data_IF_425625490247
#
_entry.id   IF_425625490247
#
_cell.length_a   1.000
_cell.length_b   1.000
_cell.length_c   1.000
_cell.angle_alpha   90.00
_cell.angle_beta   90.00
_cell.angle_gamma   90.00
#
_symmetry.space_group_name_H-M   'P 1'
#
loop_
_entity.id
_entity.type
_entity.pdbx_description
1 polymer ?
#
# COMPACT_ATOMS: atom_id res chain seq x y z
N UNK A 1 -15.02 4.42 20.04
CA UNK A 1 -13.31 5.35 19.40
C UNK A 1 -12.26 4.16 19.51
N UNK A 2 -11.67 3.89 18.76
CA UNK A 2 -10.76 3.15 18.55
C UNK A 2 -9.73 3.42 19.19
N UNK A 3 -9.65 2.84 20.60
CA UNK A 3 -8.23 2.74 21.07
C UNK A 3 -6.85 2.54 21.28
N UNK A 4 -6.55 3.89 21.52
CA UNK A 4 -4.82 4.02 21.29
C UNK A 4 -3.92 2.52 21.09
N UNK A 5 -4.33 1.75 22.67
CA UNK A 5 -4.38 0.68 22.79
C UNK A 5 -4.10 -0.69 21.55
N UNK A 6 -5.25 -0.31 20.59
CA UNK A 6 -5.10 -1.49 19.84
C UNK A 6 -4.39 -0.97 19.09
N UNK A 7 -3.95 0.35 18.48
CA UNK A 7 -3.23 0.06 17.38
C UNK A 7 -1.62 -0.56 17.66
N UNK A 8 -1.19 0.67 19.29
CA UNK A 8 0.06 0.25 19.82
C UNK A 8 0.33 -1.59 19.63
N UNK A 9 -0.45 -2.44 19.77
CA UNK A 9 -0.92 -3.86 19.96
C UNK A 9 -0.53 -4.18 18.90
N UNK A 10 -1.56 -3.95 18.04
CA UNK A 10 -1.61 -4.65 16.43
C UNK A 10 -0.17 -4.46 15.65
N UNK A 11 0.21 -3.47 15.92
CA UNK A 11 1.71 -2.84 14.93
C UNK A 11 2.58 -4.11 15.62
N UNK A 12 2.79 -4.67 16.57
CA UNK A 12 3.35 -5.86 16.69
C UNK A 12 2.72 -7.63 16.57
N UNK A 13 1.74 -7.39 16.73
CA UNK A 13 1.08 -8.78 16.70
C UNK A 13 0.30 -8.84 15.13
N UNK A 14 0.09 -8.11 14.40
CA UNK A 14 -0.48 -7.97 12.87
C UNK A 14 0.63 -8.40 12.50
N UNK A 15 2.08 -8.39 12.11
CA UNK A 15 3.18 -8.80 11.11
C UNK A 15 3.50 -9.96 11.47
N UNK A 16 3.71 -10.52 13.29
CA UNK A 16 3.91 -11.65 13.74
C UNK A 16 3.14 -12.64 12.99
N UNK A 17 1.77 -12.26 13.05
CA UNK A 17 0.46 -13.15 12.26
C UNK A 17 0.30 -12.93 10.60
N UNK A 18 0.08 -12.23 10.66
CA UNK A 18 -0.86 -11.92 9.18
C UNK A 18 1.18 -12.24 7.90
N UNK A 19 2.06 -11.43 8.12
CA UNK A 19 3.25 -11.61 7.27
C UNK A 19 3.25 -13.29 6.98
N UNK A 20 3.68 -14.37 7.98
CA UNK A 20 3.62 -15.98 7.47
C UNK A 20 2.27 -16.07 7.30
N UNK A 21 1.35 -15.31 7.45
CA UNK A 21 0.00 -16.33 7.10
C UNK A 21 -0.14 -16.02 5.43
N UNK A 22 0.11 -14.59 5.14
CA UNK A 22 -0.48 -14.09 4.01
C UNK A 22 0.37 -14.93 2.81
N UNK A 23 1.92 -15.29 3.49
CA UNK A 23 2.61 -16.05 2.51
C UNK A 23 2.47 -17.05 2.02
N UNK A 24 1.80 -17.64 3.24
CA UNK A 24 1.69 -19.00 3.12
C UNK A 24 0.14 -19.08 2.26
N UNK A 25 -0.67 -18.24 2.70
CA UNK A 25 -2.32 -18.37 1.42
C UNK A 25 -1.66 -18.16 0.12
N UNK A 26 -0.79 -17.22 -0.55
CA UNK A 26 -0.40 -17.42 -1.94
C UNK A 26 0.22 -18.11 -1.96
N UNK A 27 1.26 -19.18 -1.42
CA UNK A 27 1.77 -19.51 -2.20
C UNK A 27 1.09 -21.15 -2.18
N UNK A 28 0.35 -21.36 -1.62
CA UNK A 28 -0.95 -22.63 -1.74
C UNK A 28 -1.91 -21.51 -2.92
N UNK A 29 -1.97 -21.13 -2.99
CA UNK A 29 -3.02 -19.83 -4.00
C UNK A 29 -2.46 -20.70 -5.59
N UNK A 30 -1.16 -20.72 -5.52
CA UNK A 30 0.10 -20.41 -6.72
C UNK A 30 0.50 -21.91 -6.79
N UNK A 31 0.14 -23.30 -5.99
CA UNK A 31 0.49 -24.51 -5.76
C UNK A 31 2.66 -24.61 -5.60
N UNK A 32 2.85 -23.90 -5.21
CA UNK A 32 4.56 -23.67 -4.58
C UNK A 32 5.08 -22.58 -5.91
N UNK A 33 4.31 -21.98 -6.37
CA UNK A 33 5.06 -21.04 -7.48
C UNK A 33 5.66 -19.51 -6.62
N UNK A 34 7.58 -19.84 -6.29
CA UNK A 34 7.58 -18.83 -5.37
C UNK A 34 7.40 -17.61 -6.19
N UNK A 35 7.73 -17.49 -8.08
CA UNK A 35 7.79 -16.25 -8.50
C UNK A 35 6.16 -15.08 -8.17
N UNK A 36 5.31 -15.62 -8.43
CA UNK A 36 3.53 -15.65 -8.42
C UNK A 36 3.54 -15.57 -6.44
N UNK A 37 3.66 -15.99 -6.08
CA UNK A 37 3.87 -15.63 -4.53
C UNK A 37 4.25 -14.56 -4.19
N UNK A 38 6.07 -14.48 -4.69
CA UNK A 38 6.69 -13.25 -4.17
C UNK A 38 6.32 -11.80 -5.00
N UNK A 39 5.44 -12.13 -5.49
CA UNK A 39 4.55 -10.77 -6.53
C UNK A 39 3.80 -10.76 -5.95
N UNK A 40 2.78 -11.36 -5.43
CA UNK A 40 1.38 -10.80 -4.60
C UNK A 40 2.11 -10.77 -3.28
N UNK A 41 3.13 -11.67 -2.50
CA UNK A 41 3.33 -10.59 -1.17
C UNK A 41 4.16 -9.87 -0.83
N UNK A 42 5.37 -9.35 -1.51
CA UNK A 42 6.63 -8.85 -1.41
C UNK A 42 5.94 -7.12 -1.91
N UNK A 43 5.63 -7.28 -2.59
CA UNK A 43 5.08 -5.60 -3.64
C UNK A 43 3.96 -4.85 -2.65
N UNK A 44 3.33 -5.70 -1.79
CA UNK A 44 2.73 -4.49 -1.24
C UNK A 44 3.91 -4.76 0.54
N UNK A 45 4.42 -4.82 0.56
CA UNK A 45 6.20 -5.12 1.84
C UNK A 45 6.70 -4.02 1.10
N UNK A 46 6.79 -4.28 -0.03
CA UNK A 46 8.03 -3.26 -0.29
C UNK A 46 7.41 -1.64 -0.17
N UNK A 47 6.04 -1.41 -0.75
CA UNK A 47 5.66 -0.50 -1.11
C UNK A 47 5.36 0.19 -0.01
N UNK A 48 4.66 -0.33 0.84
CA UNK A 48 4.77 -0.08 2.47
C UNK A 48 6.10 0.39 3.35
N UNK A 49 7.14 -0.39 2.64
CA UNK A 49 8.24 0.56 3.31
C UNK A 49 8.75 1.48 2.73
N UNK A 50 8.55 1.29 1.29
CA UNK A 50 9.61 2.14 0.72
C UNK A 50 8.62 3.81 0.75
N UNK A 51 7.48 3.98 0.57
CA UNK A 51 6.97 5.15 0.00
C UNK A 51 6.52 5.44 1.19
N UNK A 52 6.02 5.17 2.80
CA UNK A 52 5.97 5.92 3.77
C UNK A 52 7.69 6.30 4.79
N UNK A 53 8.73 5.04 4.31
CA UNK A 53 9.80 5.39 4.52
C UNK A 53 10.56 7.13 3.89
N UNK A 54 10.02 7.02 2.55
CA UNK A 54 10.62 8.20 2.31
C UNK A 54 9.62 9.46 2.83
N UNK A 55 8.09 9.33 3.13
CA UNK A 55 7.39 10.57 3.65
C UNK A 55 7.58 10.89 4.61
N UNK A 56 8.42 9.43 5.30
CA UNK A 56 8.45 10.17 6.62
C UNK A 56 9.90 10.65 6.86
N UNK A 57 10.79 10.41 6.49
CA UNK A 57 12.80 10.63 6.91
C UNK A 57 13.28 11.36 5.62
N UNK A 58 12.62 11.64 4.81
CA UNK A 58 13.08 12.15 3.32
C UNK A 58 12.08 13.49 3.43
N UNK A 59 11.21 13.19 2.79
CA UNK A 59 10.18 14.62 2.46
C UNK A 59 9.67 14.72 3.85
N UNK A 60 8.99 14.22 5.06
CA UNK A 60 8.99 15.00 6.28
C UNK A 60 7.62 15.20 6.18
N UNK A 61 6.93 14.70 5.54
CA UNK A 61 5.61 15.01 5.25
C UNK A 61 4.59 14.27 6.31
N UNK A 62 4.91 13.09 6.27
CA UNK A 62 4.30 11.92 7.24
C UNK A 62 5.09 11.69 8.62
N UNK A 63 4.70 11.48 9.63
CA UNK A 63 5.22 10.57 11.23
C UNK A 63 4.30 9.74 11.94
N UNK A 64 4.84 9.01 12.11
CA UNK A 64 4.65 7.71 13.32
C UNK A 64 5.09 8.12 14.45
N UNK A 65 4.01 8.06 15.36
CA UNK A 65 4.11 8.50 16.79
C UNK A 65 3.95 7.13 17.42
N UNK A 66 5.56 6.64 17.63
CA UNK A 66 5.03 4.66 18.03
C UNK A 66 6.30 5.14 18.94
N UNK A 67 6.68 4.31 20.14
CA UNK A 67 7.75 4.21 21.31
C UNK A 67 8.94 3.63 20.34
N UNK A 68 8.99 3.15 19.08
CA UNK A 68 10.44 2.32 18.55
C UNK A 68 9.94 2.95 17.25
N UNK A 69 11.08 3.88 16.96
CA UNK A 69 11.04 4.76 15.61
C UNK A 69 12.22 4.97 15.02
N UNK A 70 12.64 4.86 13.58
CA UNK A 70 13.56 5.53 12.86
C UNK A 70 13.58 6.13 12.00
N UNK A 71 13.98 8.02 13.13
CA UNK A 71 13.64 9.07 12.31
C UNK A 71 11.94 9.17 13.23
N UNK A 72 11.39 9.66 12.09
CA UNK A 72 10.03 9.52 11.97
C UNK A 72 9.16 8.09 11.26
N UNK A 73 10.09 7.53 10.94
CA UNK A 73 9.41 5.54 10.26
C UNK A 73 9.44 4.63 11.57
N UNK A 74 8.29 4.10 11.51
CA UNK A 74 8.29 2.46 12.03
C UNK A 74 9.13 1.78 11.38
N UNK A 75 9.77 0.89 12.50
CA UNK A 75 11.24 -0.20 11.19
C UNK A 75 10.20 -1.48 10.66
N UNK A 76 9.05 -1.81 11.34
CA UNK A 76 8.23 -2.95 10.85
C UNK A 76 7.00 -2.58 9.93
N UNK A 77 6.68 -1.20 9.59
CA UNK A 77 6.08 -0.59 9.08
C UNK A 77 5.61 -1.62 7.73
N UNK A 78 6.71 -1.94 7.21
CA UNK A 78 5.92 -2.67 5.74
C UNK A 78 5.75 -3.67 5.94
N UNK A 79 6.25 -4.78 6.84
CA UNK A 79 5.10 -5.70 7.73
C UNK A 79 3.97 -5.63 7.80
N UNK A 80 3.73 -4.43 8.93
CA UNK A 80 2.29 -4.51 9.54
C UNK A 80 1.43 -3.83 8.27
N UNK A 81 1.58 -3.28 7.28
CA UNK A 81 0.59 -2.63 6.01
C UNK A 81 0.58 -3.48 5.03
N UNK A 82 1.89 -4.02 4.20
CA UNK A 82 2.07 -5.05 3.47
C UNK A 82 1.31 -6.21 3.86
N UNK A 83 1.76 -6.94 5.03
CA UNK A 83 1.23 -8.33 4.86
C UNK A 83 -0.57 -7.99 5.22
N UNK A 84 -1.04 -6.91 5.87
CA UNK A 84 -2.19 -6.65 5.88
C UNK A 84 -2.94 -6.51 3.95
N UNK A 85 -2.39 -5.68 3.31
CA UNK A 85 -2.80 -5.49 2.11
C UNK A 85 -2.77 -6.83 1.04
N UNK A 86 -1.71 -7.65 1.72
CA UNK A 86 -1.54 -9.01 0.62
C UNK A 86 -2.62 -9.86 1.20
N UNK A 87 -3.32 -10.11 2.31
CA UNK A 87 -4.32 -10.76 2.82
C UNK A 87 -5.26 -10.33 2.64
N UNK A 88 -5.80 -8.74 2.28
CA UNK A 88 -6.97 -8.39 1.76
C UNK A 88 -7.22 -8.90 -0.08
N UNK A 89 -5.55 -8.30 -0.56
CA UNK A 89 -5.53 -9.02 -2.16
C UNK A 89 -6.06 -10.11 -2.17
N UNK A 90 -5.55 -11.66 -1.03
CA UNK A 90 -6.01 -12.82 -1.19
C UNK A 90 -7.62 -12.95 -0.78
N UNK A 91 -8.36 -12.54 0.12
CA UNK A 91 -9.40 -12.81 0.32
C UNK A 91 -10.21 -11.94 -0.71
N UNK A 92 -9.95 -11.02 -1.93
CA UNK A 92 -11.00 -11.11 -2.61
C UNK A 92 -10.24 -11.27 -4.16
N UNK A 93 -9.34 -12.47 -4.28
CA UNK A 93 -8.65 -13.19 -4.96
C UNK A 93 -9.69 -14.33 -5.49
N UNK A 94 -10.22 -14.17 -7.02
CA UNK A 94 -11.18 -15.52 -7.01
C UNK A 94 -10.46 -16.96 -8.07
N UNK A 95 -9.73 -15.95 -8.58
CA UNK A 95 -8.97 -17.28 -9.90
C UNK A 95 -7.88 -16.80 -10.11
N UNK A 96 -7.12 -17.26 -11.10
CA UNK A 96 -5.82 -16.41 -11.87
C UNK A 96 -6.13 -16.83 -12.81
N UNK A 97 -5.59 -15.44 -13.19
CA UNK A 97 -6.22 -14.67 -14.31
C UNK A 97 -5.84 -15.10 -15.57
N UNK A 98 -6.64 -15.54 -16.78
CA UNK A 98 -6.35 -16.25 -17.71
C UNK A 98 -6.93 -15.65 -19.13
N UNK A 99 -7.09 -14.50 -18.88
CA UNK A 99 -7.27 -13.28 -19.99
C UNK A 99 -7.16 -12.00 -19.75
N UNK A 100 -7.06 -11.14 -20.70
CA UNK A 100 -7.58 -9.29 -19.98
C UNK A 100 -8.83 -9.44 -19.10
N UNK A 101 -9.95 -9.91 -19.13
CA UNK A 101 -10.58 -9.15 -18.18
C UNK A 101 -10.62 -9.69 -16.77
N UNK A 102 -9.98 -10.62 -16.83
CA UNK A 102 -9.77 -11.29 -15.24
C UNK A 102 -8.69 -10.16 -14.53
N UNK A 103 -8.01 -9.69 -15.61
CA UNK A 103 -6.87 -8.85 -14.91
C UNK A 103 -7.40 -7.04 -14.46
N UNK A 104 -8.46 -7.19 -15.58
CA UNK A 104 -9.01 -5.57 -15.34
C UNK A 104 -10.17 -5.76 -13.89
N UNK A 105 -10.82 -6.58 -13.77
CA UNK A 105 -11.36 -7.22 -13.03
C UNK A 105 -10.68 -7.30 -11.70
N UNK A 106 -9.33 -7.96 -11.25
CA UNK A 106 -8.64 -7.73 -10.32
C UNK A 106 -7.84 -6.61 -10.07
N UNK A 107 -7.60 -6.03 -11.14
CA UNK A 107 -7.52 -4.29 -10.91
C UNK A 107 -8.13 -3.36 -10.33
N UNK A 108 -9.56 -3.60 -10.55
CA UNK A 108 -10.54 -2.72 -10.20
C UNK A 108 -11.12 -3.08 -8.50
N UNK A 109 -11.42 -4.42 -8.56
CA UNK A 109 -11.02 -5.16 -6.97
C UNK A 109 -10.40 -4.88 -6.78
N UNK A 110 -9.22 -5.09 -6.63
CA UNK A 110 -7.78 -4.26 -5.54
C UNK A 110 -7.84 -2.59 -5.14
N UNK A 111 -8.11 -2.24 -6.18
CA UNK A 111 -7.94 -0.64 -6.44
C UNK A 111 -8.99 -0.26 -5.45
N UNK A 112 -10.64 -0.74 -5.35
CA UNK A 112 -11.90 -0.28 -4.66
C UNK A 112 -11.24 -0.65 -3.44
N UNK A 113 -11.38 -2.29 -2.68
CA UNK A 113 -11.04 -2.67 -1.59
C UNK A 113 -9.94 -1.77 -0.66
N UNK A 114 -8.77 -2.10 -1.70
CA UNK A 114 -7.51 -1.46 -0.74
C UNK A 114 -7.42 0.41 -0.77
N UNK A 115 -8.13 0.89 -1.70
CA UNK A 115 -8.53 2.22 -1.15
C UNK A 115 -9.53 2.67 -0.15
N UNK A 116 -10.51 1.66 -0.30
CA UNK A 116 -11.68 1.87 0.87
C UNK A 116 -11.06 1.68 2.19
N UNK A 117 -10.54 0.26 2.60
CA UNK A 117 -9.66 -0.21 3.76
C UNK A 117 -8.71 0.70 4.39
N UNK A 118 -7.84 1.11 4.02
CA UNK A 118 -6.76 1.83 3.96
C UNK A 118 -7.34 3.17 3.99
N UNK A 119 -8.16 3.79 3.01
CA UNK A 119 -8.64 4.99 3.75
C UNK A 119 -9.52 5.06 5.42
N UNK A 120 -10.12 4.26 5.65
CA UNK A 120 -10.83 4.03 6.85
C UNK A 120 -9.56 3.95 8.21
N UNK A 121 -8.61 2.97 7.57
CA UNK A 121 -7.34 2.66 8.85
C UNK A 121 -6.59 4.11 8.75
N UNK A 122 -5.98 4.96 7.66
CA UNK A 122 -5.47 6.38 8.13
C UNK A 122 -6.63 7.22 8.66
N UNK A 123 -7.73 7.40 8.55
CA UNK A 123 -8.62 8.22 9.34
C UNK A 123 -8.54 8.24 11.03
N UNK A 124 -8.67 6.31 11.52
CA UNK A 124 -8.73 5.89 12.53
C UNK A 124 -7.10 5.88 13.10
N UNK A 125 -6.03 5.76 12.78
CA UNK A 125 -4.56 6.10 12.96
C UNK A 125 -4.36 7.50 12.89
N UNK A 126 -4.72 8.27 12.75
CA UNK A 126 -4.75 9.51 12.66
C UNK A 126 -6.07 10.38 14.22
N UNK A 127 -7.09 9.36 13.92
CA UNK A 127 -7.95 10.28 15.18
C UNK A 127 -7.17 9.57 16.41
N UNK A 128 -6.28 8.19 16.42
CA UNK A 128 -5.85 7.98 17.55
C UNK A 128 -4.31 8.78 17.78
N UNK A 129 -3.81 9.32 17.35
CA UNK A 129 -2.32 10.65 17.46
C UNK A 129 -1.12 9.49 16.77
N UNK A 130 -1.87 8.51 16.00
CA UNK A 130 -0.45 7.01 15.75
C UNK A 130 0.28 7.52 14.64
N UNK A 131 -0.40 8.52 13.47
CA UNK A 131 -0.33 8.96 12.36
C UNK A 131 -0.55 10.20 12.50
N UNK A 132 0.38 11.21 11.99
CA UNK A 132 0.40 12.86 11.30
C UNK A 132 0.60 13.01 10.08
N UNK A 133 -0.27 13.77 9.28
CA UNK A 133 0.37 13.70 7.79
C UNK A 133 0.00 15.63 7.87
N UNK A 134 1.28 16.18 7.22
CA UNK A 134 1.50 17.55 7.14
C UNK A 134 1.27 17.98 5.88
N UNK A 135 0.03 17.83 5.64
CA UNK A 135 -0.76 18.19 4.39
C UNK A 135 -1.57 19.38 4.42
N UNK A 136 -2.08 20.33 3.29
CA UNK A 136 -2.92 21.83 3.43
C UNK A 136 -4.59 21.32 4.46
N UNK A 137 -5.10 20.50 4.17
CA UNK A 137 -5.96 20.07 5.53
C UNK A 137 -5.59 20.32 6.64
N UNK A 138 -4.18 19.60 7.10
CA UNK A 138 -3.54 19.24 8.66
C UNK A 138 -3.36 21.27 8.74
N UNK A 139 -2.79 21.62 7.80
CA UNK A 139 -2.16 22.52 8.05
C UNK A 139 -3.44 23.97 8.20
N UNK A 140 -4.59 23.61 7.86
CA UNK A 140 -6.18 24.64 7.87
C UNK A 140 -6.87 24.13 9.00
N UNK A 141 -5.85 23.21 9.67
CA UNK A 141 -6.91 22.57 10.80
C UNK A 141 -8.58 21.83 11.21
N UNK A 142 -8.19 21.24 9.77
CA UNK A 142 -9.46 20.20 9.34
C UNK A 142 -9.27 19.26 10.66
N UNK A 143 -10.27 18.25 10.00
CA UNK A 143 -10.59 17.21 10.83
C UNK A 143 -9.30 15.99 10.15
N UNK A 144 -9.50 14.87 11.22
CA UNK A 144 -8.88 13.26 10.39
C UNK A 144 -9.18 12.45 9.04
N UNK A 145 -10.82 12.78 8.83
CA UNK A 145 -11.10 12.70 7.55
C UNK A 145 -11.33 13.80 6.38
N UNK A 146 -11.10 15.25 6.35
CA UNK A 146 -10.22 15.66 5.40
C UNK A 146 -8.61 16.01 5.31
N UNK A 147 -8.10 15.38 6.31
CA UNK A 147 -6.70 15.69 6.09
C UNK A 147 -6.53 13.96 5.30
N UNK A 148 -7.27 12.88 5.40
CA UNK A 148 -6.90 11.38 4.86
C UNK A 148 -7.77 11.54 3.66
N UNK A 149 -8.26 12.25 3.41
CA UNK A 149 -9.29 12.22 1.88
C UNK A 149 -8.46 13.28 0.85
N UNK A 150 -7.40 13.93 1.23
CA UNK A 150 -7.13 14.73 0.55
C UNK A 150 -5.65 13.92 -0.32
N UNK A 151 -5.11 12.90 0.17
CA UNK A 151 -3.81 11.93 -0.29
C UNK A 151 -4.45 10.23 -0.06
N UNK A 152 -5.10 9.99 0.67
CA UNK A 152 -5.39 8.01 0.84
C UNK A 152 -5.99 7.68 -0.37
N UNK A 153 -7.26 8.54 -0.76
CA UNK A 153 -7.75 7.39 -1.73
C UNK A 153 -6.97 7.51 -3.31
N UNK A 154 -6.12 8.59 -3.59
CA UNK A 154 -5.11 8.81 -4.92
C UNK A 154 -4.13 7.57 -4.64
N UNK A 155 -3.18 7.41 -3.16
CA UNK A 155 -2.00 6.43 -2.66
C UNK A 155 -3.01 4.47 -2.79
N UNK A 156 -3.77 4.83 -2.17
CA UNK A 156 -4.31 3.26 -2.21
C UNK A 156 -5.19 2.58 -3.22
N UNK A 157 -6.15 3.41 -3.46
CA UNK A 157 -6.97 2.67 -4.56
C UNK A 157 -5.33 3.21 -6.28
N UNK A 158 -5.19 4.23 -5.80
CA UNK A 158 -3.97 4.16 -7.05
C UNK A 158 -3.22 3.05 -6.98
N UNK A 159 -2.11 2.60 -6.04
CA UNK A 159 -1.47 1.72 -5.35
C UNK A 159 -2.48 0.15 -6.07
N UNK A 160 -3.47 0.13 -5.29
CA UNK A 160 -4.78 -1.20 -5.21
C UNK A 160 -4.52 -0.98 -6.90
N UNK A 161 -5.06 -0.43 -7.50
CA UNK A 161 -5.08 -0.50 -9.26
C UNK A 161 -3.94 -0.89 -10.10
N UNK A 162 -2.61 -0.05 -10.12
CA UNK A 162 -1.30 -0.79 -10.25
C UNK A 162 -1.03 -2.20 -9.97
N UNK A 163 -1.18 -2.47 -8.72
CA UNK A 163 -0.63 -3.40 -8.29
C UNK A 163 -1.37 -4.29 -8.60
N UNK A 164 -2.82 -4.59 -8.69
CA UNK A 164 -3.88 -5.97 -9.21
C UNK A 164 -3.87 -5.80 -10.62
N UNK A 165 -3.32 -4.78 -11.54
CA UNK A 165 -3.36 -4.86 -13.10
C UNK A 165 -1.98 -5.87 -12.97
N UNK A 166 -0.92 -5.57 -12.13
CA UNK A 166 0.30 -6.39 -12.52
C UNK A 166 0.18 -7.61 -11.61
N UNK A 167 -0.63 -7.49 -10.54
CA UNK A 167 -0.45 -9.63 -10.12
C UNK A 167 -1.38 -10.21 -11.60
N UNK A 168 -2.76 -9.46 -12.04
CA UNK A 168 -3.34 -10.33 -13.11
C UNK A 168 -2.70 -10.62 -14.45
N UNK A 169 -2.03 -9.52 -14.70
CA UNK A 169 -0.82 -9.85 -15.70
C UNK A 169 0.62 -10.85 -15.42
N UNK A 170 0.91 -10.77 -14.35
CA UNK A 170 1.60 -11.73 -14.06
C UNK A 170 1.16 -13.30 -14.12
N UNK A 171 -0.04 -13.24 -13.72
CA UNK A 171 -0.32 -14.72 -13.55
C UNK A 171 -1.07 -15.14 -15.02
N UNK A 172 -1.80 -14.36 -15.81
CA UNK A 172 -1.63 -14.50 -17.24
C UNK A 172 -0.55 -15.01 -18.37
N UNK A 173 0.95 -13.97 -17.79
CA UNK A 173 1.67 -14.52 -18.20
C UNK A 173 2.49 -16.01 -17.92
N UNK A 174 2.18 -16.32 -16.72
CA UNK A 174 2.69 -17.41 -16.07
C UNK A 174 1.95 -18.58 -16.65
N UNK A 175 0.81 -18.45 -17.14
CA UNK A 175 -0.53 -18.81 -17.49
C UNK A 175 -0.23 -19.39 -19.40
N UNK A 176 0.47 -18.35 -19.81
CA UNK A 176 0.20 -18.39 -21.36
C UNK A 176 2.09 -18.73 -21.56
N UNK A 177 2.90 -19.58 -20.35
CA UNK A 177 4.04 -20.03 -20.24
C UNK A 177 5.42 -18.88 -20.52
N UNK A 178 4.91 -17.38 -20.15
CA UNK A 178 6.12 -16.79 -20.75
C UNK A 178 7.33 -16.51 -19.64
N UNK A 179 6.68 -17.06 -18.18
CA UNK A 179 7.60 -16.10 -17.11
C UNK A 179 8.70 -17.62 -16.78
N UNK A 180 9.76 -16.50 -17.43
CA UNK A 180 11.52 -17.24 -16.75
C UNK A 180 12.11 -16.46 -15.72
N UNK A 181 13.08 -17.04 -14.57
CA UNK A 181 13.49 -15.92 -14.21
C UNK A 181 14.01 -14.94 -13.91
N UNK A 182 14.69 -14.74 -14.84
CA UNK A 182 15.02 -13.12 -15.14
C UNK A 182 13.96 -12.32 -15.86
N UNK A 183 13.71 -12.58 -16.32
CA UNK A 183 11.70 -11.70 -16.74
C UNK A 183 10.62 -11.75 -15.56
N UNK A 184 11.18 -12.57 -14.84
CA UNK A 184 10.13 -12.37 -13.28
C UNK A 184 11.16 -11.28 -12.49
N UNK A 185 11.89 -11.63 -12.54
CA UNK A 185 12.80 -10.15 -11.31
C UNK A 185 12.62 -8.91 -12.41
N UNK A 186 12.70 -9.01 -13.19
CA UNK A 186 12.55 -7.26 -14.26
C UNK A 186 11.10 -7.38 -13.82
N UNK A 187 10.35 -7.76 -13.99
CA UNK A 187 8.64 -7.95 -13.42
C UNK A 187 8.67 -7.16 -12.16
N UNK A 188 9.10 -7.79 -11.29
CA UNK A 188 9.06 -7.08 -9.71
C UNK A 188 9.54 -6.33 -9.32
N UNK A 189 10.75 -5.83 -10.38
CA UNK A 189 11.44 -4.15 -10.48
C UNK A 189 10.66 -3.49 -11.11
N UNK A 190 10.21 -3.95 -12.19
CA UNK A 190 9.00 -2.46 -13.47
C UNK A 190 7.79 -3.02 -12.28
N UNK A 191 6.84 -3.30 -11.65
CA UNK A 191 5.94 -3.75 -11.19
C UNK A 191 6.02 -2.54 -9.54
N UNK A 192 7.14 -3.11 -9.14
CA UNK A 192 6.90 -2.36 -7.90
C UNK A 192 7.36 -0.31 -8.12
N UNK A 193 8.06 -0.30 -9.24
CA UNK A 193 8.42 1.34 -9.97
C UNK A 193 7.39 1.66 -9.87
N UNK A 194 6.66 0.93 -11.20
CA UNK A 194 5.04 1.89 -11.39
C UNK A 194 4.03 1.87 -10.24
N UNK A 195 4.26 0.89 -9.08
CA UNK A 195 3.38 0.79 -8.09
C UNK A 195 3.10 1.83 -7.37
N UNK A 196 4.65 2.32 -7.14
CA UNK A 196 5.45 3.82 -6.43
C UNK A 196 5.07 5.05 -7.31
N UNK A 197 5.62 5.16 -8.32
CA UNK A 197 5.62 6.19 -9.25
C UNK A 197 4.04 6.66 -9.77
N UNK A 198 3.19 5.65 -9.98
CA UNK A 198 1.41 6.68 -10.43
C UNK A 198 1.17 6.65 -9.19
N UNK A 199 0.93 6.42 -7.42
CA UNK A 199 0.22 7.31 -6.85
C UNK A 199 0.90 8.46 -6.98
N UNK A 200 2.60 8.79 -6.70
CA UNK A 200 3.20 9.76 -6.00
C UNK A 200 2.73 10.89 -7.29
N UNK A 201 2.87 10.39 -8.87
CA UNK A 201 2.39 11.16 -9.42
C UNK A 201 1.22 11.72 -9.43
N UNK A 202 0.46 10.80 -9.60
CA UNK A 202 -1.35 11.45 -9.49
C UNK A 202 -1.46 12.56 -8.29
N UNK A 203 -0.79 11.99 -7.08
CA UNK A 203 -1.20 12.55 -5.71
C UNK A 203 -0.47 14.07 -6.05
N UNK A 204 0.94 14.46 -6.59
CA UNK A 204 1.45 15.54 -7.25
C UNK A 204 0.50 16.74 -7.85
N UNK A 205 0.43 15.72 -8.99
CA UNK A 205 -0.83 16.56 -9.94
C UNK A 205 -2.27 16.88 -8.92
N UNK A 206 -2.57 16.45 -8.66
CA UNK A 206 -3.82 16.36 -7.32
C UNK A 206 -3.82 17.87 -6.51
N UNK A 207 -2.49 17.64 -5.96
CA UNK A 207 -1.71 18.74 -4.91
C UNK A 207 -1.12 19.97 -5.70
N UNK A 208 -1.62 19.69 -6.84
CA UNK A 208 -0.46 21.18 -7.48
C UNK A 208 -2.06 21.87 -8.12
N UNK A 209 -2.70 20.94 -8.24
CA UNK A 209 -4.22 21.71 -9.01
C UNK A 209 -5.28 21.93 -7.85
N UNK A 210 -4.99 21.50 -6.16
CA UNK A 210 -6.41 21.99 -5.75
C UNK A 210 -5.49 22.95 -4.76
N UNK A 211 -4.25 22.83 -4.49
CA UNK A 211 -3.82 23.35 -3.18
C UNK A 211 -2.05 24.68 -3.70
N UNK A 212 -2.20 24.55 -4.87
CA UNK A 212 -0.92 25.31 -5.40
C UNK A 212 0.35 24.81 -5.29
N UNK A 213 0.93 23.40 -4.54
CA UNK A 213 1.89 23.05 -4.64
C UNK A 213 1.75 21.49 -4.59
N UNK A 214 2.96 21.00 -4.42
CA UNK A 214 3.26 19.39 -5.30
C UNK A 214 2.93 18.62 -4.10
N UNK A 215 2.88 19.02 -2.40
CA UNK A 215 2.67 18.42 -1.52
C UNK A 215 3.75 17.33 -1.06
N UNK A 216 4.71 17.18 -1.40
CA UNK A 216 5.83 16.93 -1.08
C UNK A 216 6.75 17.49 0.02
N UNK A 217 6.22 18.50 0.61
CA UNK A 217 6.95 18.88 1.85
C UNK A 217 5.75 19.45 2.79
N UNK A 218 6.53 19.44 4.13
CA UNK A 218 5.43 20.06 5.14
C UNK A 218 4.81 21.14 4.87
N UNK A 219 3.63 21.06 5.15
CA UNK A 219 2.87 22.42 5.08
C UNK A 219 2.76 22.99 6.60
N UNK A 220 3.17 24.23 7.06
CA UNK A 220 3.59 25.06 8.31
C UNK A 220 2.36 25.72 8.70
N UNK A 221 1.73 25.17 9.83
CA UNK A 221 0.31 26.04 10.58
C UNK A 221 0.88 27.55 10.38
#
# INVERSE_FOLDING_TARGET
MMNKKFFTYYQYIGPIVLTPLSFWLWWHTYDGNITLTLIAWLIPVLFAYIVPGIGTNVLNVWEFNTKYRLGRFRPHHGFVFGSATSSLAWLCHTHMAVNMVDVLQTAFILASVLGFWNVIYDIKAIKAGILVVYNQPWADGKDAEAITMDYAPIFFAGFGLVYGFGLGVAELLYVKGFMNTTFSILYIIFLLGISIAIPVILYRKHSLRKHGHYGCKPIKK
#
